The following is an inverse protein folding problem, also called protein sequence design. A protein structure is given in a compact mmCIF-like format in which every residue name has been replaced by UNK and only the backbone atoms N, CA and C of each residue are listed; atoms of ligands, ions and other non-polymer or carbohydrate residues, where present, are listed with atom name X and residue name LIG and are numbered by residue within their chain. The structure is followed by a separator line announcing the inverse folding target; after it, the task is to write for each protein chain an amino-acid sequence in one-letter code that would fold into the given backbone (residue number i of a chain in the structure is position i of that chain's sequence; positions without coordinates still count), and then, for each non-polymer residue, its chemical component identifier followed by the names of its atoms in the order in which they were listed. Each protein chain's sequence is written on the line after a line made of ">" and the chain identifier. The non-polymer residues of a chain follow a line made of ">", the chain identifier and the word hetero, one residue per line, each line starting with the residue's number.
data_IF_652061706528
#
_entry.id   IF_652061706528
#
_cell.length_a   1.000
_cell.length_b   1.000
_cell.length_c   1.000
_cell.angle_alpha   90.00
_cell.angle_beta   90.00
_cell.angle_gamma   90.00
#
_symmetry.space_group_name_H-M   'P 1'
#
loop_
_entity.id
_entity.type
_entity.pdbx_description
1 polymer ?
#
# COMPACT_ATOMS: atom_id res chain seq x y z
N UNK A 1 19.89 2.64 -7.29
CA UNK A 1 19.47 2.10 -6.15
C UNK A 1 18.73 3.09 -5.62
N UNK A 2 16.98 2.62 -5.39
CA UNK A 2 16.09 3.37 -5.08
C UNK A 2 15.18 3.20 -3.48
N UNK A 3 15.15 3.91 -2.89
CA UNK A 3 14.66 3.79 -1.73
C UNK A 3 13.42 4.70 -1.36
N UNK A 4 12.08 4.04 -0.37
CA UNK A 4 11.42 4.89 0.10
C UNK A 4 10.90 4.58 1.51
N UNK A 5 11.08 5.38 2.06
CA UNK A 5 10.02 5.88 3.33
C UNK A 5 9.01 6.89 3.45
N UNK A 6 7.92 6.75 3.49
CA UNK A 6 6.87 7.01 3.83
C UNK A 6 6.01 6.81 5.59
N UNK A 7 5.71 7.71 5.90
CA UNK A 7 4.80 7.82 7.09
C UNK A 7 3.32 8.45 6.84
N UNK A 8 1.97 8.21 7.16
CA UNK A 8 0.95 8.68 6.76
C UNK A 8 -0.01 8.47 7.97
N UNK A 9 -0.27 9.65 8.03
CA UNK A 9 -1.53 9.75 9.60
C UNK A 9 -2.58 10.58 8.73
N UNK A 10 -4.10 9.85 9.13
CA UNK A 10 -5.23 10.19 8.05
C UNK A 10 -6.43 9.79 9.59
N UNK A 11 -7.17 11.42 9.48
CA UNK A 11 -8.22 11.01 9.96
C UNK A 11 -9.82 11.45 9.04
N UNK A 12 -10.81 10.35 9.45
CA UNK A 12 -11.98 10.53 8.79
C UNK A 12 -13.20 9.86 9.18
N UNK A 13 -14.24 10.59 8.75
CA UNK A 13 -15.58 10.11 9.61
C UNK A 13 -15.58 8.80 9.09
N UNK A 14 -15.90 7.90 10.23
CA UNK A 14 -16.61 6.51 10.57
C UNK A 14 -17.42 6.38 9.16
N UNK A 15 -16.88 4.94 8.88
CA UNK A 15 -17.40 4.28 7.53
C UNK A 15 -19.14 4.28 7.45
N UNK A 16 -19.63 3.64 8.78
CA UNK A 16 -21.11 3.67 8.85
C UNK A 16 -21.79 5.09 10.06
N UNK A 17 -21.49 6.31 9.67
CA UNK A 17 -21.80 7.33 10.31
C UNK A 17 -23.81 7.46 9.88
N UNK A 18 -24.35 6.39 9.89
CA UNK A 18 -25.83 6.35 9.35
C UNK A 18 -26.49 7.69 8.33
N UNK A 19 -25.22 8.10 7.68
CA UNK A 19 -25.85 9.27 6.34
C UNK A 19 -25.87 10.20 7.13
N UNK A 20 -26.48 11.58 6.38
CA UNK A 20 -26.15 13.26 6.80
C UNK A 20 -27.06 12.93 7.84
N UNK A 21 -28.24 12.48 8.39
CA UNK A 21 -29.15 12.62 8.91
C UNK A 21 -29.00 12.10 9.87
N UNK A 22 -28.03 11.17 10.50
CA UNK A 22 -27.89 10.59 11.45
C UNK A 22 -26.48 10.54 11.82
N UNK A 23 -25.37 10.92 11.17
CA UNK A 23 -24.18 11.38 11.66
C UNK A 23 -23.70 12.14 12.67
N UNK A 24 -24.38 11.38 13.68
CA UNK A 24 -23.33 12.06 14.94
C UNK A 24 -22.19 11.86 14.96
N UNK A 25 -21.15 12.84 14.36
CA UNK A 25 -20.00 12.81 15.21
C UNK A 25 -19.35 12.96 16.76
N UNK A 26 -18.83 11.43 17.14
CA UNK A 26 -18.53 11.68 18.31
C UNK A 26 -17.02 11.54 18.32
N UNK A 27 -16.66 10.61 17.42
CA UNK A 27 -14.69 10.49 17.23
C UNK A 27 -14.99 10.24 15.76
N UNK A 28 -13.92 10.89 15.06
CA UNK A 28 -13.01 10.26 14.36
C UNK A 28 -12.56 9.03 13.87
N UNK A 29 -12.48 7.89 13.32
CA UNK A 29 -11.58 7.15 12.65
C UNK A 29 -9.95 7.58 12.47
N UNK A 30 -9.19 6.70 12.89
CA UNK A 30 -7.67 7.06 12.63
C UNK A 30 -7.53 6.01 11.57
N UNK A 31 -6.32 6.74 11.01
CA UNK A 31 -5.41 5.11 10.32
C UNK A 31 -4.34 6.19 10.20
N UNK A 32 -3.29 5.13 10.50
CA UNK A 32 -2.01 5.58 10.36
C UNK A 32 -0.81 4.18 9.72
N UNK A 33 0.10 4.63 8.54
CA UNK A 33 0.50 3.65 7.54
C UNK A 33 1.81 3.84 8.08
N UNK A 34 2.67 3.15 8.16
CA UNK A 34 4.55 3.06 7.96
C UNK A 34 4.42 2.38 6.68
N UNK A 35 5.17 2.95 5.73
CA UNK A 35 6.03 1.88 3.99
C UNK A 35 7.85 2.51 3.96
N UNK A 36 7.90 1.04 3.89
CA UNK A 36 9.25 1.04 3.51
C UNK A 36 9.42 0.54 2.61
N UNK A 37 10.10 0.97 1.27
CA UNK A 37 10.62 -0.08 -0.08
C UNK A 37 12.16 0.25 0.01
N UNK A 38 12.72 -0.81 -0.80
CA UNK A 38 14.05 -0.30 -1.41
C UNK A 38 14.26 -1.67 -2.42
N UNK A 39 14.68 -0.46 -3.74
CA UNK A 39 14.70 -1.36 -5.44
C UNK A 39 15.94 -1.50 -5.63
N UNK A 40 16.69 -2.76 -5.93
CA UNK A 40 17.93 -2.11 -7.64
C UNK A 40 17.56 -2.45 -8.72
N UNK A 41 18.13 -2.03 -9.64
CA UNK A 41 18.09 -2.28 -10.82
C UNK A 41 19.47 -2.35 -11.47
N UNK A 42 19.62 -3.08 -12.42
CA UNK A 42 20.96 -3.40 -13.45
C UNK A 42 20.66 -3.50 -14.79
N UNK A 43 21.47 -2.71 -15.81
CA UNK A 43 21.25 -2.83 -17.28
C UNK A 43 22.61 -3.06 -17.75
N UNK A 44 22.35 -4.53 -18.55
CA UNK A 44 23.51 -4.75 -19.20
C UNK A 44 22.82 -4.72 -20.92
N UNK A 45 24.10 -4.02 -21.61
CA UNK A 45 24.37 -4.39 -22.97
C UNK A 45 25.28 -4.59 -23.65
N UNK A 46 25.41 -5.61 -24.22
CA UNK A 46 26.08 -6.62 -25.35
C UNK A 46 26.90 -5.89 -26.37
N UNK A 47 25.21 -5.46 -27.25
CA UNK A 47 25.18 -5.21 -28.32
C UNK A 47 24.33 -4.54 -28.55
N UNK A 48 24.04 -4.43 -29.92
CA UNK A 48 22.55 -3.23 -30.14
C UNK A 48 21.52 -4.45 -30.31
N UNK A 49 22.10 -5.96 -30.25
CA UNK A 49 20.87 -6.87 -30.43
C UNK A 49 20.75 -7.25 -29.00
N UNK A 50 21.56 -7.34 -28.24
CA UNK A 50 21.46 -7.87 -26.77
C UNK A 50 21.38 -6.78 -25.60
N UNK A 51 19.74 -6.71 -24.68
CA UNK A 51 19.74 -5.87 -23.81
C UNK A 51 19.12 -6.97 -22.91
N UNK A 52 19.79 -6.71 -21.43
CA UNK A 52 19.12 -7.29 -20.22
C UNK A 52 18.96 -5.99 -18.99
N UNK A 53 17.60 -6.01 -18.72
CA UNK A 53 17.31 -5.68 -17.27
C UNK A 53 17.19 -6.61 -16.26
N UNK A 54 17.57 -6.08 -14.98
CA UNK A 54 17.50 -6.83 -13.99
C UNK A 54 16.62 -5.82 -13.04
N UNK A 55 15.96 -6.34 -12.17
CA UNK A 55 15.49 -5.65 -10.99
C UNK A 55 14.81 -5.76 -10.02
N UNK A 56 15.48 -6.12 -8.76
CA UNK A 56 14.81 -6.40 -7.15
C UNK A 56 14.53 -5.84 -6.58
N UNK A 57 13.45 -6.12 -5.86
CA UNK A 57 12.89 -5.13 -4.67
C UNK A 57 12.43 -6.12 -3.79
N UNK A 58 12.14 -5.21 -2.38
CA UNK A 58 11.46 -5.68 -1.05
C UNK A 58 10.56 -4.48 -0.86
N UNK A 59 9.27 -4.62 -0.38
CA UNK A 59 8.38 -3.66 0.15
C UNK A 59 7.76 -3.95 1.51
N UNK A 60 8.25 -3.32 2.14
CA UNK A 60 7.18 -3.37 3.54
C UNK A 60 6.01 -2.28 4.30
N UNK A 61 4.40 -2.68 4.23
CA UNK A 61 3.98 -1.84 4.49
C UNK A 61 3.06 -2.12 5.80
N UNK A 62 2.73 -1.41 6.56
CA UNK A 62 2.09 -1.43 8.36
C UNK A 62 0.87 -0.83 8.08
N UNK A 63 -0.28 -0.91 8.69
CA UNK A 63 -1.12 -0.29 8.65
C UNK A 63 -1.73 -0.53 10.01
N UNK A 64 -2.32 0.43 10.76
CA UNK A 64 -3.11 0.75 11.97
C UNK A 64 -4.16 1.19 12.07
N UNK A 65 -5.53 0.56 11.88
CA UNK A 65 -6.88 1.58 12.00
C UNK A 65 -7.42 1.34 12.36
N UNK A 66 -8.05 2.15 13.49
CA UNK A 66 -9.32 2.71 14.67
C UNK A 66 -10.37 2.77 13.76
N UNK A 67 -11.74 2.67 13.80
CA UNK A 67 -13.06 2.95 13.84
C UNK A 67 -13.67 3.03 15.13
N UNK A 68 -14.16 4.14 15.60
CA UNK A 68 -15.22 4.45 16.63
C UNK A 68 -16.71 3.23 16.43
N UNK A 69 -17.38 2.44 17.55
CA UNK A 69 -17.83 1.81 17.63
C UNK A 69 -19.72 3.19 16.67
N UNK A 70 -20.69 2.11 16.26
CA UNK A 70 -21.34 2.87 15.74
C UNK A 70 -22.51 3.54 16.47
N UNK A 71 -23.22 4.36 16.55
CA UNK A 71 -24.13 5.27 17.44
C UNK A 71 -25.54 3.94 17.16
N UNK A 72 -25.90 4.50 18.38
CA UNK A 72 -27.26 3.88 18.81
C UNK A 72 -28.45 4.01 17.63
N UNK A 73 -29.11 3.09 16.70
CA UNK A 73 -29.81 3.08 15.66
C UNK A 73 -30.47 1.90 15.70
N UNK A 74 -30.52 2.00 13.78
CA UNK A 74 -31.06 0.24 13.27
C UNK A 74 -29.68 -1.19 13.48
N UNK A 75 -28.98 -0.28 13.12
CA UNK A 75 -27.67 -1.02 13.67
C UNK A 75 -26.65 -0.89 15.21
N UNK A 76 -27.96 -0.73 15.97
CA UNK A 76 -27.10 -1.30 17.61
C UNK A 76 -26.51 -2.45 17.94
N UNK A 77 -25.31 -1.87 18.16
CA UNK A 77 -24.34 -3.52 18.89
C UNK A 77 -23.13 -3.63 17.79
N UNK A 78 -22.47 -2.45 16.60
CA UNK A 78 -21.72 -2.77 16.14
C UNK A 78 -20.32 -2.18 17.24
N UNK A 79 -19.43 -2.87 17.75
CA UNK A 79 -18.61 -2.72 18.98
C UNK A 79 -17.48 -1.75 17.53
N UNK A 80 -16.25 -0.93 18.52
CA UNK A 80 -15.02 -0.37 17.71
C UNK A 80 -14.53 -1.60 17.32
N UNK A 81 -14.08 -1.03 16.33
CA UNK A 81 -13.03 -2.28 15.61
C UNK A 81 -11.64 -1.48 15.32
N UNK A 82 -10.90 -2.48 15.92
CA UNK A 82 -9.49 -2.14 15.65
C UNK A 82 -8.63 -3.64 14.33
N UNK A 83 -8.39 -2.85 13.48
CA UNK A 83 -7.77 -3.34 12.19
C UNK A 83 -5.91 -3.32 12.25
N UNK A 84 -5.32 -4.31 12.25
CA UNK A 84 -3.81 -4.49 12.15
C UNK A 84 -3.71 -5.59 10.78
N UNK A 85 -2.64 -4.47 10.51
CA UNK A 85 -2.43 -5.19 8.91
C UNK A 85 -1.17 -5.29 8.54
N UNK A 86 -0.10 -6.13 7.88
CA UNK A 86 1.21 -6.16 7.71
C UNK A 86 1.50 -6.81 6.25
N UNK A 87 1.78 -6.14 5.64
CA UNK A 87 1.83 -6.89 3.85
C UNK A 87 3.69 -6.82 3.93
N UNK A 88 4.32 -7.56 3.46
CA UNK A 88 5.43 -7.75 3.11
C UNK A 88 5.62 -8.46 1.43
N UNK A 89 6.51 -7.66 0.61
CA UNK A 89 6.17 -8.01 -0.64
C UNK A 89 7.79 -8.15 -0.97
N UNK A 90 8.43 -9.32 -1.78
CA UNK A 90 9.49 -9.40 -2.67
C UNK A 90 9.21 -9.74 -4.31
N UNK A 91 10.05 -8.72 -4.51
CA UNK A 91 9.80 -9.06 -6.54
C UNK A 91 11.57 -8.81 -6.76
N UNK A 92 11.41 -9.73 -7.99
CA UNK A 92 12.81 -9.92 -8.96
C UNK A 92 12.13 -10.10 -10.66
N UNK A 93 12.69 -9.35 -11.18
CA UNK A 93 12.09 -9.39 -12.67
C UNK A 93 13.74 -9.35 -13.62
N UNK A 94 13.14 -10.12 -14.65
CA UNK A 94 14.68 -10.00 -15.45
C UNK A 94 14.22 -10.02 -16.91
N UNK A 95 14.41 -9.09 -17.51
CA UNK A 95 14.06 -8.92 -18.91
C UNK A 95 15.15 -8.54 -20.20
N UNK A 96 14.88 -9.83 -21.24
CA UNK A 96 15.70 -9.57 -22.49
C UNK A 96 15.07 -9.33 -23.49
N UNK A 97 15.75 -8.36 -24.50
CA UNK A 97 15.96 -8.39 -25.98
C UNK A 97 16.82 -8.64 -26.88
N UNK A 98 16.41 -9.56 -27.56
CA UNK A 98 17.66 -9.96 -28.45
C UNK A 98 16.95 -9.44 -29.49
N UNK A 99 17.50 -8.43 -30.55
CA UNK A 99 17.11 -8.46 -31.95
C UNK A 99 17.72 -9.53 -33.23
N UNK A 100 16.95 -10.15 -33.89
CA UNK A 100 17.61 -11.06 -34.78
C UNK A 100 17.32 -10.62 -36.37
N UNK A 101 17.24 -9.39 -36.39
CA UNK A 101 17.41 -9.00 -37.96
C UNK A 101 18.58 -10.14 -38.44
N UNK A 102 18.73 -10.61 -39.42
CA UNK A 102 19.68 -10.94 -40.38
C UNK A 102 19.54 -9.90 -41.57
N UNK A 103 20.84 -9.40 -41.53
CA UNK A 103 21.29 -8.45 -42.93
C UNK A 103 20.80 -9.03 -44.20
#
# INVERSE_FOLDING_TARGET
>A
MRGLFSSTESQAFPDDSGGQRFSVLRELGNRETDQRALSASARYQHSAQLQMNVLVGSNKHQEMSSSPSVAPGVRDGVPASTIDSELQRENMALHGVFDWSDE
#
